data_IF_000586185913
#
_entry.id   IF_000586185913
#
_cell.length_a   1.000
_cell.length_b   1.000
_cell.length_c   1.000
_cell.angle_alpha   90.00
_cell.angle_beta   90.00
_cell.angle_gamma   90.00
#
_symmetry.space_group_name_H-M   'P 1'
#
loop_
_entity.id
_entity.type
_entity.pdbx_description
1 polymer ?
#
# COMPACT_ATOMS: atom_id res chain seq x y z
N UNK A 1 19.54 -4.80 22.53
CA UNK A 1 20.12 -3.69 23.29
C UNK A 1 20.06 -2.08 23.27
N UNK A 2 20.23 -1.86 21.64
CA UNK A 2 20.03 -0.87 21.29
C UNK A 2 18.60 -0.18 20.77
N UNK A 3 17.76 -1.10 20.27
CA UNK A 3 16.66 -0.75 20.04
C UNK A 3 15.69 -0.34 21.08
N UNK A 4 16.02 -0.96 22.29
CA UNK A 4 15.30 -0.50 23.66
C UNK A 4 15.35 0.41 24.19
N UNK A 5 16.52 1.45 23.87
CA UNK A 5 17.12 2.11 24.38
C UNK A 5 16.71 3.72 23.15
N UNK A 6 16.58 3.35 21.86
CA UNK A 6 16.15 4.13 21.28
C UNK A 6 14.49 4.32 21.67
N UNK A 7 13.36 3.51 21.38
CA UNK A 7 12.19 3.10 22.16
C UNK A 7 11.78 4.10 22.67
N UNK A 8 12.60 4.00 24.27
CA UNK A 8 12.59 4.58 25.52
C UNK A 8 13.17 6.32 25.20
N UNK A 9 13.69 6.80 24.30
CA UNK A 9 14.17 7.97 23.51
C UNK A 9 12.81 8.43 23.21
N UNK A 10 12.32 7.20 22.44
CA UNK A 10 10.57 7.93 21.87
C UNK A 10 9.80 8.24 22.19
N UNK A 11 9.76 7.27 23.48
CA UNK A 11 8.76 7.30 24.24
C UNK A 11 8.62 8.93 25.15
N UNK A 12 10.45 8.71 25.89
CA UNK A 12 10.45 10.41 26.53
C UNK A 12 10.18 11.55 25.57
N UNK A 13 10.41 11.60 24.36
CA UNK A 13 10.20 12.48 23.64
C UNK A 13 8.47 12.75 23.48
N UNK A 14 8.02 12.12 23.04
CA UNK A 14 6.44 11.58 23.02
C UNK A 14 5.76 12.06 24.62
N UNK A 15 6.78 11.69 25.52
CA UNK A 15 6.00 12.37 26.65
C UNK A 15 4.87 11.31 27.39
N UNK A 16 5.30 10.07 26.56
CA UNK A 16 4.91 8.88 27.83
C UNK A 16 5.73 8.47 28.68
N UNK A 17 4.40 8.26 30.00
CA UNK A 17 4.91 7.47 31.04
C UNK A 17 5.00 6.50 31.16
N UNK A 18 6.51 5.38 31.82
CA UNK A 18 6.23 4.20 32.45
C UNK A 18 6.08 3.16 31.10
N UNK A 19 6.87 3.88 29.50
CA UNK A 19 6.05 2.45 28.67
C UNK A 19 6.67 1.43 29.03
N UNK A 20 5.83 0.42 28.34
CA UNK A 20 6.02 -1.00 28.25
C UNK A 20 6.36 -1.06 26.44
N UNK A 21 6.96 -1.96 25.83
CA UNK A 21 6.87 -2.10 24.49
C UNK A 21 7.23 -3.98 24.37
N UNK A 22 6.42 -4.19 23.34
CA UNK A 22 5.84 -5.72 22.81
C UNK A 22 5.94 -5.56 21.16
N UNK A 23 6.99 -5.93 20.40
CA UNK A 23 7.13 -6.27 19.76
C UNK A 23 5.95 -6.94 18.86
N UNK A 24 5.38 -6.14 17.46
CA UNK A 24 4.25 -6.87 17.17
C UNK A 24 4.89 -7.39 15.49
N UNK A 25 4.39 -8.45 15.02
CA UNK A 25 4.56 -9.71 14.10
C UNK A 25 3.96 -8.12 12.60
N UNK A 26 4.50 -9.15 11.55
CA UNK A 26 4.01 -8.43 10.32
C UNK A 26 4.84 -7.42 9.68
N UNK A 27 5.92 -6.65 10.13
CA UNK A 27 6.54 -5.99 9.40
C UNK A 27 7.82 -6.56 8.94
N UNK A 28 7.84 -6.62 7.03
CA UNK A 28 8.88 -7.17 6.39
C UNK A 28 9.90 -6.24 6.56
N UNK A 29 9.48 -5.21 6.58
CA UNK A 29 10.36 -3.98 6.19
C UNK A 29 10.58 -2.99 7.12
N UNK A 30 9.81 -2.84 8.38
CA UNK A 30 9.98 -1.83 9.17
C UNK A 30 9.64 -2.96 10.46
N UNK A 31 10.29 -2.41 11.67
CA UNK A 31 10.34 -2.81 13.17
C UNK A 31 8.99 -2.26 13.57
N UNK A 32 8.02 -2.63 13.82
CA UNK A 32 6.88 -2.27 14.67
C UNK A 32 6.73 -2.97 15.96
N UNK A 33 6.25 -2.18 16.84
CA UNK A 33 6.42 -1.92 18.55
C UNK A 33 4.89 -1.66 19.18
N UNK A 34 4.28 -2.46 19.67
CA UNK A 34 3.12 -1.90 20.34
C UNK A 34 3.66 -1.43 21.58
N UNK A 35 3.57 0.18 22.02
CA UNK A 35 4.22 0.84 23.78
C UNK A 35 2.53 0.96 24.14
N UNK A 36 2.73 0.60 25.28
CA UNK A 36 1.67 0.64 25.90
C UNK A 36 2.14 1.52 27.39
N UNK A 37 1.73 3.08 27.51
CA UNK A 37 2.25 3.97 28.65
C UNK A 37 0.88 4.09 29.60
N UNK A 38 0.51 3.21 30.66
CA UNK A 38 -0.32 3.38 31.51
C UNK A 38 -1.53 3.16 30.83
N UNK A 39 -1.78 2.33 29.97
CA UNK A 39 -3.08 2.26 29.87
C UNK A 39 -3.31 2.67 28.59
N UNK A 40 -2.68 3.87 27.95
CA UNK A 40 -2.35 4.30 26.58
C UNK A 40 -1.97 3.78 25.51
N UNK A 41 -2.00 2.82 24.59
CA UNK A 41 -1.56 2.01 23.37
C UNK A 41 -1.18 2.53 22.18
N UNK A 42 -0.20 2.70 22.11
CA UNK A 42 -0.09 3.46 20.51
C UNK A 42 1.71 2.25 19.73
N UNK A 43 0.91 2.84 18.71
CA UNK A 43 1.97 1.55 17.52
C UNK A 43 3.49 2.32 17.19
N UNK A 44 4.68 1.78 17.19
CA UNK A 44 5.25 2.89 16.75
C UNK A 44 6.06 1.65 15.52
N UNK A 45 6.26 2.69 14.60
CA UNK A 45 6.99 1.91 13.56
C UNK A 45 8.88 2.39 13.68
N UNK A 46 9.71 1.63 13.40
CA UNK A 46 10.80 2.21 13.58
C UNK A 46 12.02 1.96 12.08
N UNK A 47 12.88 2.39 11.78
CA UNK A 47 13.61 2.12 10.54
C UNK A 47 15.01 2.79 10.34
N UNK A 48 15.85 3.20 9.40
CA UNK A 48 17.25 3.62 9.55
C UNK A 48 16.69 4.94 8.45
N UNK A 49 17.18 6.06 9.55
CA UNK A 49 16.61 7.19 8.60
C UNK A 49 17.41 7.36 7.00
N UNK A 50 18.82 7.04 7.01
CA UNK A 50 19.50 7.16 6.10
C UNK A 50 19.45 6.74 5.01
N UNK A 51 19.01 5.15 5.19
CA UNK A 51 18.68 3.92 4.66
C UNK A 51 17.38 3.99 3.39
N UNK A 52 16.62 4.74 4.37
CA UNK A 52 14.89 4.69 3.94
C UNK A 52 14.52 6.42 4.28
N UNK A 53 15.39 7.49 3.60
CA UNK A 53 14.72 8.93 3.94
C UNK A 53 13.60 9.32 3.35
N UNK A 54 12.79 9.52 4.84
CA UNK A 54 11.75 10.26 4.68
C UNK A 54 10.29 9.23 4.65
N UNK A 55 10.71 7.86 4.92
CA UNK A 55 9.80 6.74 4.77
C UNK A 55 8.32 7.15 5.68
N UNK A 56 8.84 7.65 6.46
CA UNK A 56 7.75 7.71 7.23
C UNK A 56 6.56 9.01 7.29
N UNK A 57 7.84 10.03 7.00
CA UNK A 57 7.01 11.03 6.01
C UNK A 57 5.59 10.86 5.03
N UNK A 58 6.49 9.98 4.05
CA UNK A 58 5.46 9.67 3.09
C UNK A 58 4.21 8.73 3.42
N UNK A 59 4.42 7.62 4.48
CA UNK A 59 3.92 7.29 5.02
C UNK A 59 2.57 7.73 5.87
N UNK A 60 3.01 9.05 6.27
CA UNK A 60 1.99 9.97 7.42
C UNK A 60 0.98 10.75 5.71
N UNK A 61 1.30 11.04 4.98
CA UNK A 61 1.11 11.46 3.69
C UNK A 61 -0.18 10.73 3.21
N UNK A 62 0.08 9.16 3.22
CA UNK A 62 -0.83 8.23 2.64
C UNK A 62 -1.76 8.28 3.39
N UNK A 63 -1.27 7.94 5.30
CA UNK A 63 -2.22 7.66 6.00
C UNK A 63 -3.48 8.66 6.12
N UNK A 64 -3.37 10.25 6.15
CA UNK A 64 -3.64 11.43 5.69
C UNK A 64 -4.55 11.70 4.71
N UNK A 65 -4.34 11.22 3.49
CA UNK A 65 -4.78 10.93 2.14
C UNK A 65 -6.09 10.39 2.28
N UNK A 66 -5.46 8.73 3.00
CA UNK A 66 -7.06 7.56 3.07
C UNK A 66 -8.36 8.43 4.44
N UNK A 67 -7.81 8.90 5.01
CA UNK A 67 -8.21 9.40 6.19
C UNK A 67 -8.87 10.42 5.92
N UNK A 68 -8.73 11.68 4.91
CA UNK A 68 -9.40 12.64 4.57
C UNK A 68 -10.87 12.72 3.70
N UNK A 69 -11.49 11.63 3.00
CA UNK A 69 -12.72 11.45 3.06
C UNK A 69 -13.52 10.88 4.03
N UNK A 70 -12.94 10.34 4.70
CA UNK A 70 -13.71 9.78 6.19
C UNK A 70 -14.90 8.45 5.87
N UNK A 71 -14.27 7.46 5.06
CA UNK A 71 -15.20 6.72 4.47
C UNK A 71 -14.69 5.31 4.78
N UNK A 72 -13.47 5.13 5.01
CA UNK A 72 -13.31 4.06 5.91
C UNK A 72 -12.13 4.07 7.44
N UNK A 73 -11.85 3.83 8.21
CA UNK A 73 -11.51 3.77 9.27
C UNK A 73 -9.73 3.77 8.90
N UNK A 74 -8.47 4.34 9.57
CA UNK A 74 -7.42 4.58 8.87
C UNK A 74 -6.91 5.22 10.95
N UNK A 75 -5.78 4.50 10.89
CA UNK A 75 -4.98 5.24 11.98
C UNK A 75 -4.70 6.37 12.00
N UNK A 76 -5.01 7.07 13.35
CA UNK A 76 -4.48 8.88 13.53
C UNK A 76 -2.95 8.63 13.81
N UNK A 77 -2.11 9.66 12.74
CA UNK A 77 -0.64 9.93 13.22
C UNK A 77 -0.48 10.76 14.50
N UNK A 78 -0.11 10.05 15.39
CA UNK A 78 0.40 10.68 16.85
C UNK A 78 1.73 11.72 16.84
N UNK A 79 2.57 10.75 16.10
CA UNK A 79 3.71 11.94 16.04
C UNK A 79 4.75 11.25 15.03
N UNK A 80 6.20 12.15 14.71
CA UNK A 80 6.88 11.39 13.97
C UNK A 80 8.06 11.78 14.21
N UNK A 81 9.22 11.50 14.20
CA UNK A 81 10.53 11.99 14.29
C UNK A 81 11.77 11.19 13.77
N UNK A 82 12.92 11.82 14.37
CA UNK A 82 14.39 10.80 14.03
C UNK A 82 14.96 10.86 15.42
N UNK A 83 15.90 10.23 15.88
CA UNK A 83 16.72 9.85 16.96
C UNK A 83 17.54 9.24 16.36
N UNK A 84 18.77 10.06 16.68
CA UNK A 84 20.06 9.61 15.87
C UNK A 84 20.42 8.88 14.77
N UNK A 85 19.79 7.81 13.81
CA UNK A 85 19.76 7.57 12.78
C UNK A 85 18.43 6.79 12.54
N UNK A 86 17.55 6.89 13.48
CA UNK A 86 16.41 5.44 13.33
C UNK A 86 15.06 6.60 13.35
N UNK A 87 14.43 7.06 12.68
CA UNK A 87 13.27 7.19 11.64
C UNK A 87 12.16 6.85 12.61
N UNK A 88 11.12 7.20 12.98
CA UNK A 88 9.88 6.82 13.60
C UNK A 88 8.43 7.23 13.27
N UNK A 89 7.73 6.70 13.49
CA UNK A 89 6.00 6.75 12.93
C UNK A 89 5.67 6.53 14.38
N UNK A 90 4.93 7.48 15.05
CA UNK A 90 3.66 7.20 16.06
C UNK A 90 2.28 6.88 15.63
N UNK A 91 1.74 6.06 15.38
CA UNK A 91 0.10 5.67 15.17
C UNK A 91 -1.26 5.54 16.48
N UNK A 92 -2.10 5.75 16.05
CA UNK A 92 -3.09 5.44 17.12
C UNK A 92 -3.26 3.44 16.55
N UNK A 93 -2.88 2.92 18.15
CA UNK A 93 -3.37 1.77 18.13
C UNK A 93 -4.95 1.40 18.05
N UNK A 94 -5.47 0.33 16.73
CA UNK A 94 -6.50 0.02 16.81
C UNK A 94 -7.27 -1.46 17.27
N UNK A 95 -7.86 -1.33 18.58
CA UNK A 95 -8.16 -2.29 19.31
C UNK A 95 -8.77 -3.29 18.04
N UNK A 96 -8.76 -4.84 17.98
CA UNK A 96 -9.52 -5.06 17.38
C UNK A 96 -10.63 -6.15 17.77
N UNK A 97 -11.48 -6.55 17.33
CA UNK A 97 -12.55 -6.94 17.32
C UNK A 97 -13.15 -7.95 16.50
N UNK A 98 -14.08 -9.01 16.42
CA UNK A 98 -14.58 -10.06 15.64
C UNK A 98 -15.00 -9.04 14.36
N UNK A 99 -15.04 -9.75 13.40
CA UNK A 99 -15.89 -9.44 12.38
C UNK A 99 -16.97 -9.07 12.30
N UNK A 100 -17.86 -7.99 11.86
CA UNK A 100 -19.34 -7.80 12.02
C UNK A 100 -19.97 -9.25 10.91
N UNK A 101 -20.72 -9.61 11.19
CA UNK A 101 -21.65 -10.29 9.45
C UNK A 101 -21.98 -9.72 8.77
N UNK A 102 -21.72 -8.65 8.46
CA UNK A 102 -22.16 -7.77 7.02
C UNK A 102 -20.30 -7.33 6.97
N UNK A 103 -19.41 -7.50 7.15
CA UNK A 103 -17.99 -6.84 7.51
C UNK A 103 -17.49 -6.66 5.63
N UNK A 104 -17.29 -7.95 4.97
CA UNK A 104 -17.81 -7.86 3.40
C UNK A 104 -18.21 -7.02 2.75
N UNK A 105 -19.48 -6.95 3.18
CA UNK A 105 -20.28 -5.55 2.41
C UNK A 105 -19.84 -4.12 2.89
N UNK A 106 -20.13 -4.00 4.03
CA UNK A 106 -19.11 -2.82 4.45
C UNK A 106 -17.84 -2.43 3.70
N UNK A 107 -16.79 -3.17 3.80
CA UNK A 107 -15.74 -3.12 3.37
C UNK A 107 -15.89 -2.65 1.62
N UNK A 108 -16.33 -3.51 0.89
CA UNK A 108 -16.86 -3.33 -0.38
C UNK A 108 -17.49 -1.63 -0.37
N UNK A 109 -18.29 -1.23 0.17
CA UNK A 109 -18.91 -0.36 0.18
C UNK A 109 -17.61 0.76 0.47
N UNK A 110 -17.24 0.71 1.25
CA UNK A 110 -16.30 2.37 1.66
C UNK A 110 -15.06 2.03 0.72
N UNK A 111 -14.48 1.06 0.07
CA UNK A 111 -13.65 0.67 -0.88
C UNK A 111 -14.59 1.73 -1.91
N UNK A 112 -15.92 1.56 -1.85
CA UNK A 112 -16.25 2.19 -3.89
C UNK A 112 -16.24 3.74 -2.88
N UNK A 113 -16.52 4.08 -1.54
CA UNK A 113 -16.18 5.55 -1.87
C UNK A 113 -15.19 6.06 -1.31
N UNK A 114 -13.90 5.68 -1.04
CA UNK A 114 -12.56 5.75 -1.15
C UNK A 114 -12.30 5.78 -2.97
N UNK A 115 -12.53 4.82 -3.52
CA UNK A 115 -12.28 5.19 -4.64
C UNK A 115 -13.11 6.14 -5.65
N UNK A 116 -14.25 6.44 -5.44
CA UNK A 116 -14.79 7.42 -5.55
C UNK A 116 -14.07 8.95 -5.39
N UNK A 117 -13.40 9.10 -4.68
CA UNK A 117 -12.78 10.17 -4.31
C UNK A 117 -11.72 10.50 -5.57
N UNK A 118 -11.50 11.41 -6.37
CA UNK A 118 -10.68 11.24 -7.62
C UNK A 118 -9.94 12.61 -7.83
N UNK A 119 -8.72 12.84 -8.39
CA UNK A 119 -8.20 14.13 -8.66
C UNK A 119 -8.36 14.60 -10.70
N UNK A 120 -7.78 15.55 -10.42
CA UNK A 120 -7.23 15.57 -11.93
C UNK A 120 -6.49 15.13 -12.78
N UNK A 121 -5.33 14.59 -12.14
CA UNK A 121 -4.17 13.97 -12.06
C UNK A 121 -3.96 12.91 -11.46
N UNK A 122 -3.07 11.57 -12.25
CA UNK A 122 -2.80 10.64 -11.81
C UNK A 122 -1.34 11.06 -11.14
N UNK A 123 -0.86 9.99 -10.27
CA UNK A 123 0.16 10.40 -9.35
C UNK A 123 -0.39 10.63 -7.75
N UNK A 124 0.92 11.83 -7.34
CA UNK A 124 0.51 12.01 -5.68
C UNK A 124 1.35 13.28 -5.99
N UNK A 125 1.12 14.24 -4.46
CA UNK A 125 1.66 15.27 -4.32
C UNK A 125 3.42 15.06 -3.50
N UNK A 126 3.73 13.75 -3.84
CA UNK A 126 5.06 13.78 -3.27
C UNK A 126 5.38 11.88 -3.77
N UNK A 127 6.49 12.19 -3.99
CA UNK A 127 7.29 9.98 -4.02
C UNK A 127 6.96 10.06 -2.50
N UNK A 128 6.80 8.38 -2.61
CA UNK A 128 6.53 7.37 -1.04
C UNK A 128 7.59 6.30 -1.58
N UNK A 129 7.03 5.03 -1.07
CA UNK A 129 7.35 3.52 -0.73
C UNK A 129 6.43 2.73 -0.98
N UNK A 130 6.98 1.47 -1.69
CA UNK A 130 6.48 0.27 -1.63
C UNK A 130 7.04 -0.77 -0.96
N UNK A 131 6.93 -1.36 0.14
CA UNK A 131 7.50 -1.87 1.02
C UNK A 131 8.95 -0.86 1.24
N UNK A 132 10.41 -1.79 0.64
CA UNK A 132 11.89 -0.81 0.60
C UNK A 132 12.27 -0.03 -0.54
N UNK A 133 11.00 -0.36 -1.29
CA UNK A 133 11.70 0.54 -2.80
C UNK A 133 10.43 1.50 -2.86
N UNK A 134 11.54 2.71 -3.30
CA UNK A 134 11.08 4.11 -3.66
C UNK A 134 9.82 4.07 -5.17
N UNK A 135 8.84 4.69 -4.86
CA UNK A 135 7.79 4.62 -5.32
C UNK A 135 7.63 6.02 -6.21
N UNK A 136 7.74 6.29 -7.53
CA UNK A 136 7.49 8.08 -7.76
C UNK A 136 5.66 7.94 -8.07
N UNK A 137 6.02 9.06 -7.99
CA UNK A 137 4.34 9.83 -8.04
C UNK A 137 3.97 10.86 -8.99
N UNK A 138 4.87 10.98 -9.54
CA UNK A 138 5.24 12.28 -10.91
C UNK A 138 3.65 12.26 -11.70
N UNK A 139 2.95 13.60 -11.88
CA UNK A 139 1.77 13.74 -12.34
C UNK A 139 1.20 13.42 -13.65
N UNK A 140 0.27 12.84 -14.34
CA UNK A 140 0.25 11.98 -15.73
C UNK A 140 -1.66 12.31 -15.89
N UNK A 141 -1.63 12.82 -17.23
CA UNK A 141 -3.02 12.62 -17.21
C UNK A 141 -3.76 11.50 -18.08
N UNK A 142 -3.15 10.77 -18.26
CA UNK A 142 -3.05 9.20 -18.78
C UNK A 142 -2.99 8.49 -17.40
N UNK A 143 -3.89 7.09 -17.51
CA UNK A 143 -4.13 6.23 -16.95
C UNK A 143 -2.58 5.03 -16.97
N UNK A 144 -2.77 4.49 -18.54
CA UNK A 144 -1.79 4.22 -19.17
C UNK A 144 -0.30 4.94 -19.22
N UNK A 145 -0.38 5.59 -19.12
CA UNK A 145 1.08 6.58 -19.09
C UNK A 145 1.96 6.27 -17.75
N UNK A 146 0.98 6.68 -16.79
CA UNK A 146 1.16 6.67 -15.43
C UNK A 146 1.65 5.22 -15.13
N UNK A 147 0.75 4.29 -15.35
CA UNK A 147 1.32 3.03 -15.22
C UNK A 147 2.17 2.45 -15.54
N UNK A 148 2.64 2.81 -16.49
CA UNK A 148 4.06 2.02 -17.70
C UNK A 148 5.02 3.18 -17.19
N UNK A 149 4.80 4.37 -16.64
CA UNK A 149 6.40 5.33 -16.52
C UNK A 149 6.21 5.21 -15.21
N UNK A 150 5.55 5.53 -14.00
CA UNK A 150 5.47 5.29 -12.90
C UNK A 150 5.74 4.25 -11.94
N UNK A 151 5.05 2.77 -12.47
CA UNK A 151 4.94 1.91 -11.95
C UNK A 151 5.71 0.38 -12.75
N UNK A 152 5.45 0.26 -14.15
CA UNK A 152 6.10 -0.87 -14.53
C UNK A 152 7.47 -0.71 -14.85
N UNK A 153 8.05 0.33 -15.64
CA UNK A 153 9.85 1.10 -16.04
C UNK A 153 10.02 1.14 -14.76
N UNK A 154 9.90 1.44 -13.70
CA UNK A 154 10.80 1.75 -12.96
C UNK A 154 11.31 0.39 -12.08
N UNK A 155 10.55 -0.37 -11.92
CA UNK A 155 10.68 -1.96 -11.32
C UNK A 155 11.26 -2.86 -12.66
N UNK A 156 10.86 -2.68 -13.93
CA UNK A 156 11.54 -3.32 -15.05
C UNK A 156 13.24 -3.47 -15.29
N UNK A 157 13.74 -1.76 -14.84
CA UNK A 157 14.34 -1.08 -15.05
C UNK A 157 15.51 -1.99 -13.69
N UNK A 158 15.13 -1.67 -12.60
CA UNK A 158 15.61 -2.51 -10.99
C UNK A 158 15.57 -3.74 -11.40
N UNK A 159 14.91 -4.71 -12.00
CA UNK A 159 14.82 -6.33 -12.18
C UNK A 159 16.05 -6.01 -12.83
N UNK A 160 16.24 -5.45 -14.46
CA UNK A 160 17.50 -5.94 -15.33
C UNK A 160 18.59 -5.64 -14.50
N UNK A 161 18.76 -4.29 -13.97
CA UNK A 161 20.11 -3.96 -12.94
C UNK A 161 20.48 -5.14 -11.99
N UNK A 162 19.67 -5.74 -11.43
CA UNK A 162 19.67 -6.93 -10.44
C UNK A 162 20.09 -8.32 -11.60
N UNK A 163 20.05 -8.09 -13.23
CA UNK A 163 20.38 -9.25 -13.35
C UNK A 163 19.14 -9.89 -13.96
N UNK A 164 18.30 -9.76 -13.77
CA UNK A 164 16.93 -10.66 -13.93
C UNK A 164 16.52 -10.41 -15.72
N UNK A 165 16.40 -11.44 -16.25
CA UNK A 165 16.70 -11.40 -17.71
C UNK A 165 14.79 -11.77 -17.88
N UNK A 166 13.72 -10.72 -18.41
CA UNK A 166 12.60 -11.06 -18.66
C UNK A 166 12.05 -11.18 -19.88
N UNK A 167 12.27 -10.94 -21.01
CA UNK A 167 12.29 -10.45 -22.16
C UNK A 167 11.23 -9.59 -22.49
N UNK A 168 11.44 -8.80 -22.05
CA UNK A 168 9.97 -7.57 -22.27
C UNK A 168 10.29 -7.26 -24.03
N UNK A 169 9.50 -7.04 -24.46
CA UNK A 169 8.98 -7.10 -26.30
C UNK A 169 8.31 -5.39 -26.31
N UNK A 170 9.50 -4.37 -26.91
CA UNK A 170 8.33 -2.64 -27.07
C UNK A 170 6.33 -3.26 -27.75
N UNK A 171 6.35 -4.55 -28.19
CA UNK A 171 4.51 -4.52 -28.30
C UNK A 171 3.98 -4.67 -26.82
N UNK A 172 4.64 -4.92 -25.90
CA UNK A 172 4.19 -5.08 -24.46
C UNK A 172 3.14 -3.47 -24.42
N UNK A 173 4.45 -2.96 -24.04
CA UNK A 173 3.88 -1.53 -24.15
C UNK A 173 2.78 -1.00 -24.80
N UNK A 174 2.51 -1.32 -26.29
CA UNK A 174 1.79 -0.60 -26.75
C UNK A 174 0.25 -1.40 -27.01
N UNK A 175 0.60 -2.72 -26.40
CA UNK A 175 -0.91 -3.38 -26.38
C UNK A 175 -1.36 -2.98 -24.70
N UNK A 176 -0.42 -2.84 -23.86
CA UNK A 176 -1.05 -2.45 -22.42
C UNK A 176 -1.42 -1.04 -22.77
N UNK A 177 -1.34 -0.18 -23.16
CA UNK A 177 -1.20 0.60 -23.52
C UNK A 177 -2.92 1.23 -23.85
N UNK A 178 -2.92 0.28 -25.07
CA UNK A 178 -4.45 -0.02 -25.34
C UNK A 178 -5.87 -0.71 -24.95
N UNK A 179 -5.54 -1.38 -24.28
CA UNK A 179 -6.24 -2.00 -22.93
C UNK A 179 -6.51 -1.50 -21.65
N UNK A 180 -5.97 -0.73 -21.36
CA UNK A 180 -5.76 -0.11 -20.34
C UNK A 180 -7.02 1.31 -20.34
N UNK A 181 -8.11 1.24 -19.56
CA UNK A 181 -9.05 2.01 -19.51
C UNK A 181 -8.59 3.21 -19.29
N UNK A 182 -9.52 4.32 -20.11
CA UNK A 182 -9.55 5.83 -19.71
C UNK A 182 -10.05 6.01 -18.63
N UNK A 183 -9.75 5.59 -17.31
CA UNK A 183 -10.91 6.11 -16.33
C UNK A 183 -10.07 7.41 -15.50
N UNK A 184 -10.74 8.08 -14.47
CA UNK A 184 -10.55 9.04 -13.59
C UNK A 184 -9.57 8.41 -12.75
N UNK A 185 -8.57 9.38 -12.13
CA UNK A 185 -7.35 9.19 -11.39
C UNK A 185 -8.71 8.84 -9.76
N UNK A 186 -8.45 7.43 -8.73
CA UNK A 186 -9.42 7.09 -8.20
C UNK A 186 -7.67 6.81 -6.99
N UNK A 187 -8.39 7.33 -5.33
CA UNK A 187 -7.74 7.40 -4.70
C UNK A 187 -7.50 6.05 -4.34
N UNK A 188 -6.48 5.42 -4.28
CA UNK A 188 -6.32 4.15 -4.11
C UNK A 188 -4.89 3.63 -2.59
N UNK A 189 -5.19 2.79 -2.20
CA UNK A 189 -3.93 2.21 -1.24
C UNK A 189 -3.27 1.83 -1.49
N UNK A 190 -3.03 1.19 -2.33
CA UNK A 190 -1.54 1.36 -3.32
C UNK A 190 -0.91 -0.34 -2.65
N UNK A 191 -1.51 -0.54 -1.97
CA UNK A 191 -0.79 -2.24 -1.16
C UNK A 191 -1.53 -2.64 -0.43
N UNK A 192 -2.74 -3.00 -0.78
CA UNK A 192 -3.86 -3.76 -0.68
C UNK A 192 -3.99 -5.05 -0.24
N UNK A 193 -3.29 -5.44 0.24
CA UNK A 193 -3.20 -7.10 0.90
C UNK A 193 -3.87 -7.76 1.95
N UNK A 194 -3.98 -8.96 2.03
CA UNK A 194 -4.70 -9.00 2.88
C UNK A 194 -3.97 -8.81 4.45
N UNK A 195 -3.12 -8.68 4.93
CA UNK A 195 -2.08 -8.13 5.77
C UNK A 195 -2.02 -6.43 6.12
N UNK A 196 -2.69 -5.96 4.92
CA UNK A 196 -2.74 -4.11 5.02
C UNK A 196 -4.07 -3.83 5.52
N UNK A 197 -4.70 -4.36 5.82
CA UNK A 197 -6.13 -4.38 6.32
C UNK A 197 -6.42 -5.15 7.87
N UNK A 198 -7.04 -4.38 8.95
CA UNK A 198 -7.38 -4.78 10.45
C UNK A 198 -8.94 -4.92 10.14
N UNK A 199 -9.35 -5.78 11.93
CA UNK A 199 -10.88 -5.31 12.19
C UNK A 199 -10.79 -4.15 13.71
N UNK A 200 -11.62 -3.05 13.27
CA UNK A 200 -11.19 -2.58 14.11
C UNK A 200 -12.36 -2.78 15.48
N UNK A 201 -12.36 -1.97 16.07
CA UNK A 201 -13.16 -2.11 17.70
C UNK A 201 -14.70 -2.17 17.49
N UNK A 202 -15.28 -2.14 16.30
CA UNK A 202 -16.54 -1.72 15.88
C UNK A 202 -16.80 -2.89 15.17
N UNK A 203 -15.60 -4.20 15.21
CA UNK A 203 -15.99 -5.47 13.76
C UNK A 203 -15.42 -4.75 12.60
N UNK A 204 -15.58 -3.28 12.44
CA UNK A 204 -15.46 -2.41 10.64
C UNK A 204 -14.07 -2.67 10.49
N UNK A 205 -13.84 -2.68 8.92
CA UNK A 205 -12.29 -2.65 7.99
C UNK A 205 -11.77 -1.29 8.63
N UNK A 206 -10.26 -1.41 8.88
CA UNK A 206 -9.57 -0.51 9.02
C UNK A 206 -8.33 -0.58 7.76
N UNK A 207 -7.93 0.32 7.32
CA UNK A 207 -6.68 0.13 6.54
C UNK A 207 -5.61 0.83 7.31
N UNK A 208 -4.18 -0.08 6.80
CA UNK A 208 -3.01 0.19 7.47
C UNK A 208 -2.10 0.16 6.27
N UNK A 209 -0.67 0.72 6.47
CA UNK A 209 0.33 0.78 5.64
C UNK A 209 0.45 0.87 4.40
N UNK A 210 -0.25 2.08 3.88
CA UNK A 210 -0.16 2.84 2.39
C UNK A 210 0.97 2.84 1.93
N UNK A 211 0.72 2.58 0.66
CA UNK A 211 1.29 3.06 -0.61
C UNK A 211 0.71 4.09 -1.61
N UNK A 212 0.34 4.78 -0.78
CA UNK A 212 -1.48 5.92 -1.27
C UNK A 212 -0.64 6.80 -2.91
N UNK A 213 -1.65 6.66 -3.78
CA UNK A 213 -1.49 7.55 -5.01
C UNK A 213 -3.21 7.97 -5.47
N UNK A 214 -3.02 9.11 -6.48
CA UNK A 214 -4.12 8.96 -7.77
C UNK A 214 -3.94 7.79 -8.67
N UNK A 215 -4.62 6.64 -8.73
CA UNK A 215 -4.21 5.82 -9.94
C UNK A 215 -5.37 4.95 -10.70
N UNK A 216 -5.22 4.27 -11.18
CA UNK A 216 -6.14 3.25 -11.41
C UNK A 216 -6.61 2.66 -10.42
N UNK A 217 -8.39 2.28 -10.24
CA UNK A 217 -8.93 2.01 -9.34
C UNK A 217 -8.78 0.16 -9.26
N UNK A 218 -8.67 -0.28 -10.44
CA UNK A 218 -8.36 -1.43 -10.53
C UNK A 218 -7.05 -2.33 -10.08
N UNK A 219 -5.90 -1.16 -9.91
CA UNK A 219 -4.75 -1.85 -8.87
C UNK A 219 -4.85 -2.45 -7.59
N UNK A 220 -5.72 -1.52 -6.85
CA UNK A 220 -6.01 -1.84 -5.47
C UNK A 220 -7.13 -3.60 -5.34
N UNK A 221 -8.14 -3.63 -6.46
CA UNK A 221 -8.69 -4.11 -6.63
C UNK A 221 -7.81 -6.13 -6.75
N UNK A 222 -6.94 -5.87 -8.00
CA UNK A 222 -6.09 -7.01 -8.77
C UNK A 222 -5.08 -6.87 -7.45
N UNK A 223 -4.59 -6.17 -6.42
CA UNK A 223 -3.62 -6.96 -5.37
C UNK A 223 -4.44 -7.30 -4.47
N UNK A 224 -5.99 -7.35 -4.06
CA UNK A 224 -6.62 -7.66 -3.06
C UNK A 224 -6.72 -9.06 -3.72
N UNK A 225 -6.73 -9.35 -4.84
CA UNK A 225 -6.97 -10.95 -5.55
C UNK A 225 -5.36 -11.69 -5.52
N UNK A 226 -4.65 -10.82 -5.10
CA UNK A 226 -2.77 -11.80 -5.60
C UNK A 226 -2.49 -12.59 -4.32
N UNK A 227 -2.46 -12.16 -3.24
CA UNK A 227 -2.71 -12.81 -1.89
C UNK A 227 -3.34 -13.59 -1.33
N UNK A 228 -4.92 -13.00 -1.67
CA UNK A 228 -5.71 -13.31 -1.29
C UNK A 228 -6.06 -12.35 -0.09
N UNK A 229 -7.10 -13.23 0.81
CA UNK A 229 -7.37 -12.42 2.38
C UNK A 229 -8.61 -11.76 2.73
N UNK A 230 -9.80 -12.13 1.28
CA UNK A 230 -10.71 -10.73 0.73
C UNK A 230 -11.88 -11.71 0.53
N UNK A 231 -13.08 -11.57 1.13
CA UNK A 231 -14.32 -12.36 0.34
C UNK A 231 -15.33 -12.15 -0.58
N UNK A 232 -15.73 -12.86 -1.70
CA UNK A 232 -15.85 -12.84 -2.59
C UNK A 232 -17.13 -11.69 -2.99
N UNK A 233 -17.87 -11.33 -2.11
CA UNK A 233 -19.02 -10.22 -1.37
C UNK A 233 -18.48 -9.29 -1.11
N UNK A 234 -17.47 -8.60 -1.05
CA UNK A 234 -16.80 -7.67 -1.12
C UNK A 234 -17.06 -6.96 -2.49
N UNK A 235 -15.92 -7.92 -3.60
CA UNK A 235 -15.87 -7.38 -4.91
C UNK A 235 -17.32 -7.51 -5.47
N UNK A 236 -18.55 -8.19 -5.34
CA UNK A 236 -19.72 -8.58 -5.79
C UNK A 236 -20.37 -7.10 -5.28
N UNK A 237 -20.18 -6.72 -4.39
CA UNK A 237 -21.00 -5.39 -3.66
C UNK A 237 -19.72 -4.27 -4.65
N UNK A 238 -18.77 -4.22 -4.54
CA UNK A 238 -17.92 -2.81 -5.06
C UNK A 238 -18.60 -3.13 -6.70
N UNK A 239 -18.69 -3.90 -7.43
CA UNK A 239 -18.95 -4.10 -8.67
C UNK A 239 -20.32 -3.51 -8.77
N UNK A 240 -21.08 -3.85 -8.29
CA UNK A 240 -22.75 -3.22 -8.10
C UNK A 240 -23.11 -1.84 -7.55
N UNK A 241 -22.02 -1.26 -7.49
CA UNK A 241 -21.98 -0.28 -6.82
C UNK A 241 -21.04 1.27 -7.91
N UNK A 242 -19.96 0.23 -8.15
CA UNK A 242 -18.96 1.51 -8.51
C UNK A 242 -18.51 0.13 -10.11
N UNK A 243 -19.53 -0.34 -10.76
CA UNK A 243 -19.25 -1.01 -11.94
C UNK A 243 -17.69 -1.18 -12.34
N UNK A 244 -16.91 -1.68 -12.87
CA UNK A 244 -15.51 -2.02 -13.43
C UNK A 244 -15.83 -2.30 -14.89
N UNK A 245 -15.11 -1.59 -15.60
CA UNK A 245 -15.20 -2.06 -17.23
C UNK A 245 -14.96 -3.03 -17.69
N UNK A 246 -15.55 -3.19 -19.07
CA UNK A 246 -15.63 -4.71 -19.24
C UNK A 246 -13.82 -4.71 -19.69
N UNK A 247 -14.00 -6.19 -19.40
CA UNK A 247 -12.45 -6.41 -19.59
C UNK A 247 -11.81 -6.71 -18.15
N UNK A 248 -12.30 -6.67 -17.28
CA UNK A 248 -11.47 -6.34 -15.77
C UNK A 248 -10.50 -7.27 -15.83
N UNK A 249 -11.42 -8.79 -15.74
CA UNK A 249 -11.05 -10.27 -15.62
C UNK A 249 -9.84 -10.08 -16.57
N UNK A 250 -9.62 -9.86 -17.31
CA UNK A 250 -8.17 -10.15 -18.38
C UNK A 250 -7.28 -9.08 -18.41
N UNK A 251 -7.69 -8.11 -17.32
CA UNK A 251 -6.30 -6.74 -16.83
C UNK A 251 -5.93 -7.11 -15.61
N UNK A 252 -6.66 -7.80 -14.54
CA UNK A 252 -6.22 -8.22 -13.51
C UNK A 252 -4.68 -8.88 -13.43
N UNK A 253 -3.92 -9.90 -14.35
CA UNK A 253 -2.84 -10.19 -14.82
C UNK A 253 -1.57 -8.89 -14.95
N UNK A 254 -2.27 -8.03 -15.81
CA UNK A 254 -1.66 -6.48 -15.88
C UNK A 254 -1.43 -6.18 -14.93
N UNK A 255 -2.60 -5.87 -13.79
CA UNK A 255 -2.26 -4.81 -12.59
C UNK A 255 -1.48 -5.57 -11.58
N UNK A 256 -1.82 -6.88 -11.26
CA UNK A 256 -0.61 -7.62 -10.65
C UNK A 256 1.18 -7.47 -10.53
N UNK A 257 1.32 -7.48 -12.23
CA UNK A 257 2.68 -7.23 -12.83
C UNK A 257 3.05 -5.89 -12.24
N UNK A 258 2.52 -5.28 -11.64
CA UNK A 258 3.81 -3.76 -10.52
C UNK A 258 4.14 -4.80 -9.20
N UNK A 259 3.35 -5.72 -8.81
CA UNK A 259 3.25 -5.80 -7.54
C UNK A 259 3.94 -7.18 -7.10
N UNK A 260 4.03 -8.01 -8.40
CA UNK A 260 5.26 -9.18 -8.68
C UNK A 260 6.26 -8.34 -8.95
N UNK A 261 6.57 -7.34 -9.82
CA UNK A 261 7.80 -7.33 -10.08
C UNK A 261 8.47 -6.28 -8.82
N UNK A 262 7.73 -5.95 -7.89
CA UNK A 262 8.35 -5.36 -6.52
C UNK A 262 8.37 -6.96 -5.70
N UNK A 263 7.79 -7.80 -5.83
CA UNK A 263 8.26 -9.06 -5.04
C UNK A 263 9.70 -9.29 -5.38
N UNK A 264 9.77 -9.69 -6.95
CA UNK A 264 10.60 -10.43 -7.53
C UNK A 264 11.90 -9.27 -7.43
N UNK A 265 12.03 -7.77 -6.86
CA UNK A 265 13.00 -6.87 -6.73
C UNK A 265 12.98 -6.81 -5.14
N UNK A 266 12.45 -7.35 -4.26
CA UNK A 266 12.39 -7.30 -3.01
C UNK A 266 12.79 -9.19 -2.30
N UNK A 267 12.25 -9.57 -3.01
CA UNK A 267 12.43 -11.17 -2.30
C UNK A 267 12.75 -12.04 -3.36
N UNK A 268 13.16 -11.73 -4.53
CA UNK A 268 14.09 -12.93 -5.64
C UNK A 268 13.39 -14.06 -6.95
N UNK A 269 13.98 -14.50 -6.80
CA UNK A 269 13.99 -15.11 -8.18
C UNK A 269 12.82 -15.76 -8.33
N UNK A 270 12.17 -16.29 -6.83
CA UNK A 270 10.64 -16.97 -6.88
C UNK A 270 9.43 -16.30 -7.88
N UNK A 271 9.53 -15.10 -7.69
CA UNK A 271 8.25 -14.77 -8.79
C UNK A 271 8.76 -14.24 -10.16
N UNK A 272 9.86 -14.49 -10.75
CA UNK A 272 10.41 -14.15 -12.23
C UNK A 272 9.56 -14.99 -12.89
N UNK A 273 8.83 -16.53 -12.46
CA UNK A 273 8.25 -16.86 -13.59
C UNK A 273 6.96 -16.43 -13.93
N UNK A 274 6.11 -16.26 -12.49
CA UNK A 274 4.96 -15.46 -12.96
C UNK A 274 4.81 -13.86 -13.72
N UNK A 275 5.96 -13.61 -13.38
CA UNK A 275 6.06 -11.80 -13.94
C UNK A 275 6.47 -12.11 -15.52
N UNK A 276 7.26 -13.22 -15.94
CA UNK A 276 7.75 -13.87 -17.56
C UNK A 276 6.56 -14.47 -18.03
N UNK A 277 5.45 -14.90 -17.50
CA UNK A 277 4.31 -15.72 -18.15
C UNK A 277 3.30 -14.15 -18.23
N UNK A 278 3.25 -13.40 -17.16
CA UNK A 278 2.35 -12.13 -17.76
C UNK A 278 3.11 -10.97 -18.82
N UNK A 279 4.40 -10.76 -18.62
CA UNK A 279 4.52 -10.07 -19.80
C UNK A 279 4.28 -10.73 -21.13
N UNK A 280 4.78 -12.38 -21.42
CA UNK A 280 4.19 -13.13 -22.46
C UNK A 280 2.64 -12.86 -23.04
N UNK A 281 1.72 -13.08 -21.98
CA UNK A 281 0.39 -12.72 -22.19
C UNK A 281 -0.23 -11.10 -23.00
N UNK A 282 1.05 -10.33 -23.27
CA UNK A 282 0.26 -9.02 -23.76
C UNK A 282 0.98 -8.53 -24.37
N UNK A 283 1.93 -9.67 -25.29
CA UNK A 283 2.53 -9.14 -26.35
C UNK A 283 1.80 -9.30 -27.62
#
# INVERSE_FOLDING_TARGET
>A
MLENEVLHKIAKENKLTNPKFSRLTGGDINDVFLINAEGKKQVVKINNAEKFPGMFAAEKAGLEALQKPKVIDVPSVLGLGEIENTAYLLLEFRESAAKTKDFWETFGKQMVDLHKTTSEEFGFHQDNYIGSLPQRNNASTSAADFYISERLEPQLKLAKDKGYELGVQSSFFRNISAIIPDEKPSLIHGDLWGGNYLVNEEGNPCLIDPATAFAPREMDLAMMKLFGGFDKKLFEVYNREFPLEPGFEDRIPLWQLYYLLVHLNLFGVGYKSQVTSILTQYI
#
